data_IF_290359832173
#
_entry.id   IF_290359832173
#
_cell.length_a   1.000
_cell.length_b   1.000
_cell.length_c   1.000
_cell.angle_alpha   90.00
_cell.angle_beta   90.00
_cell.angle_gamma   90.00
#
_symmetry.space_group_name_H-M   'P 1'
#
loop_
_entity.id
_entity.type
_entity.pdbx_description
1 polymer ?
#
# COMPACT_ATOMS: atom_id res chain seq x y z
N UNK A 1 -15.12 3.15 -9.10
CA UNK A 1 -13.64 2.89 -9.50
C UNK A 1 -13.54 3.12 -10.93
N UNK A 2 -12.60 4.56 -11.00
CA UNK A 2 -12.29 5.17 -12.21
C UNK A 2 -10.24 5.06 -11.84
N UNK A 3 -9.54 4.76 -12.61
CA UNK A 3 -8.25 4.49 -12.79
C UNK A 3 -7.58 5.94 -14.24
N UNK A 4 -6.94 6.58 -13.62
CA UNK A 4 -6.94 7.79 -14.62
C UNK A 4 -5.07 8.21 -14.21
N UNK A 5 -4.03 7.59 -15.27
CA UNK A 5 -2.77 8.05 -14.64
C UNK A 5 -1.77 8.29 -16.24
N UNK A 6 -0.83 8.98 -15.89
CA UNK A 6 -0.40 9.55 -17.21
C UNK A 6 1.28 8.66 -17.72
N UNK A 7 1.25 8.17 -18.68
CA UNK A 7 2.26 7.34 -19.32
C UNK A 7 3.40 8.02 -19.04
N UNK A 8 3.63 8.80 -19.38
CA UNK A 8 4.60 10.02 -19.61
C UNK A 8 5.02 10.24 -17.91
N UNK A 9 4.61 10.20 -17.04
CA UNK A 9 4.77 11.11 -15.65
C UNK A 9 4.07 10.06 -14.33
N UNK A 10 4.32 8.72 -14.60
CA UNK A 10 4.52 7.45 -14.10
C UNK A 10 5.56 7.20 -13.03
N UNK A 11 6.15 7.23 -11.60
CA UNK A 11 6.79 7.08 -10.83
C UNK A 11 7.17 5.57 -11.08
N UNK A 12 8.38 5.66 -10.68
CA UNK A 12 9.38 4.39 -10.50
C UNK A 12 8.66 3.84 -8.99
N UNK A 13 8.62 4.22 -8.50
CA UNK A 13 7.99 4.15 -6.89
C UNK A 13 6.24 3.78 -6.74
N UNK A 14 5.86 2.56 -6.61
CA UNK A 14 4.56 1.80 -6.81
C UNK A 14 4.18 2.72 -5.90
N UNK A 15 5.01 2.78 -4.71
CA UNK A 15 3.87 3.51 -3.38
C UNK A 15 3.47 5.06 -3.67
N UNK A 16 3.75 6.15 -4.82
CA UNK A 16 3.89 7.09 -5.37
C UNK A 16 2.31 7.33 -6.14
N UNK A 17 2.19 5.90 -6.98
CA UNK A 17 0.97 5.46 -8.12
C UNK A 17 0.03 5.45 -7.24
N UNK A 18 0.05 4.71 -5.84
CA UNK A 18 -1.13 3.97 -4.61
C UNK A 18 -1.30 4.89 -3.30
N UNK A 19 -0.85 5.67 -3.17
CA UNK A 19 -1.25 6.88 -2.44
C UNK A 19 -1.00 8.49 -2.46
N UNK A 20 -1.60 9.46 -2.31
CA UNK A 20 -1.47 10.35 -2.36
C UNK A 20 -1.17 11.27 -1.49
N UNK A 21 -0.31 10.92 -0.95
CA UNK A 21 0.70 11.93 0.84
C UNK A 21 1.34 11.07 0.71
N UNK A 22 3.02 11.96 1.20
CA UNK A 22 3.48 11.04 1.52
C UNK A 22 3.93 10.90 2.54
N UNK A 23 3.30 11.24 3.63
CA UNK A 23 3.00 10.57 4.98
C UNK A 23 2.45 9.33 4.90
N UNK A 24 0.88 8.92 4.11
CA UNK A 24 0.71 7.88 3.59
C UNK A 24 2.01 6.80 3.18
N UNK A 25 2.31 6.87 1.88
CA UNK A 25 3.59 6.37 1.61
C UNK A 25 4.20 6.00 2.39
N UNK A 26 4.86 6.69 3.63
CA UNK A 26 6.39 6.35 4.15
C UNK A 26 5.38 5.86 5.61
N UNK A 27 4.52 5.69 5.36
CA UNK A 27 3.01 4.38 6.63
C UNK A 27 3.10 3.37 5.73
N UNK A 28 3.03 2.86 4.53
CA UNK A 28 2.68 1.79 3.92
C UNK A 28 3.98 1.23 3.72
N UNK A 29 5.33 1.40 3.12
CA UNK A 29 6.02 1.30 3.28
C UNK A 29 6.57 0.66 4.61
N UNK A 30 6.84 1.30 6.22
CA UNK A 30 6.78 1.11 6.85
C UNK A 30 6.10 -0.54 7.45
N UNK A 31 4.51 -0.24 7.11
CA UNK A 31 3.60 -1.61 7.07
C UNK A 31 4.28 -2.97 6.83
N UNK A 32 4.62 -2.42 5.71
CA UNK A 32 5.16 -3.43 4.77
C UNK A 32 6.49 -4.15 4.84
N UNK A 33 7.66 -3.13 5.41
CA UNK A 33 8.71 -3.49 5.84
C UNK A 33 8.26 -4.35 7.37
N UNK A 34 7.77 -3.72 8.32
CA UNK A 34 7.22 -4.90 9.34
C UNK A 34 7.00 -6.52 9.04
N UNK A 35 5.93 -6.14 7.94
CA UNK A 35 5.31 -7.32 7.45
C UNK A 35 6.60 -8.60 7.31
N UNK A 36 7.48 -7.96 6.20
CA UNK A 36 8.66 -8.82 5.70
C UNK A 36 9.67 -9.04 6.79
N UNK A 37 9.72 -8.61 7.78
CA UNK A 37 10.66 -8.65 9.08
C UNK A 37 10.24 -9.63 9.43
N UNK A 38 8.66 -9.30 9.56
CA UNK A 38 8.14 -10.92 10.81
C UNK A 38 7.97 -12.21 9.34
N UNK A 39 8.65 -12.50 8.50
CA UNK A 39 8.54 -13.54 7.41
C UNK A 39 7.41 -13.38 6.67
N UNK A 40 6.81 -12.23 6.08
CA UNK A 40 5.92 -12.07 5.38
C UNK A 40 4.03 -12.35 5.97
N UNK A 41 3.77 -12.49 7.58
CA UNK A 41 3.10 -12.97 8.09
C UNK A 41 2.65 -12.24 9.11
N UNK A 42 2.14 -10.99 9.59
CA UNK A 42 1.94 -10.49 10.83
C UNK A 42 0.63 -11.31 11.68
N UNK A 43 0.37 -11.13 12.96
CA UNK A 43 -0.84 -11.25 13.50
C UNK A 43 -1.55 -10.21 14.40
N UNK A 44 -3.12 -9.85 14.58
CA UNK A 44 -3.88 -8.67 15.10
C UNK A 44 -3.47 -8.39 15.98
N UNK A 45 -2.62 -8.64 16.89
CA UNK A 45 -2.02 -8.06 18.29
C UNK A 45 -0.48 -7.01 17.47
N UNK A 46 0.03 -8.05 17.00
CA UNK A 46 0.97 -7.24 16.04
C UNK A 46 0.72 -5.89 15.16
N UNK A 47 -0.02 -6.03 14.26
CA UNK A 47 -0.79 -5.15 14.00
C UNK A 47 -1.11 -3.93 14.75
N UNK A 48 -2.27 -4.48 15.80
CA UNK A 48 -2.37 -3.04 16.89
C UNK A 48 -1.77 -2.02 17.28
N UNK A 49 -0.40 -3.27 18.10
CA UNK A 49 1.13 -3.01 18.67
C UNK A 49 1.14 -1.81 17.79
N UNK A 50 1.44 -1.83 16.43
CA UNK A 50 2.38 -1.10 15.82
C UNK A 50 1.41 0.21 14.83
N UNK A 51 -0.01 0.19 15.10
CA UNK A 51 -0.72 1.36 14.60
C UNK A 51 -1.19 1.96 15.98
N UNK A 52 -0.45 1.65 17.50
CA UNK A 52 -0.20 2.26 18.45
C UNK A 52 0.83 3.06 18.65
N UNK A 53 2.06 1.86 17.94
CA UNK A 53 3.44 2.73 17.87
C UNK A 53 3.35 4.07 17.14
N UNK A 54 2.82 3.50 15.72
CA UNK A 54 2.63 4.89 14.97
C UNK A 54 1.87 6.15 15.67
N UNK A 55 0.45 5.98 16.35
CA UNK A 55 -0.05 6.99 17.08
C UNK A 55 1.07 7.63 18.32
N UNK A 56 1.63 7.09 18.96
CA UNK A 56 2.09 7.64 19.65
C UNK A 56 3.71 8.54 19.13
N UNK A 57 4.15 8.23 17.79
CA UNK A 57 5.16 9.01 16.97
C UNK A 57 6.49 8.13 17.30
N UNK A 58 6.35 6.99 17.79
CA UNK A 58 7.70 6.40 18.32
C UNK A 58 8.28 5.85 17.34
N UNK A 59 8.21 5.13 16.19
CA UNK A 59 8.52 5.03 15.10
C UNK A 59 9.54 6.12 14.27
N UNK A 60 10.60 5.88 14.18
CA UNK A 60 12.13 6.07 13.57
C UNK A 60 12.13 5.53 12.12
N UNK A 61 11.88 6.55 11.28
CA UNK A 61 12.55 5.65 10.43
C UNK A 61 13.41 6.42 9.40
N UNK A 62 14.79 5.73 8.92
CA UNK A 62 15.71 6.25 7.82
C UNK A 62 15.11 6.10 6.36
N UNK A 63 13.62 5.55 6.22
CA UNK A 63 13.17 5.57 4.73
C UNK A 63 13.14 6.72 3.60
N UNK A 64 13.66 7.87 4.61
CA UNK A 64 13.59 9.27 3.68
C UNK A 64 14.91 9.70 3.08
N UNK A 65 14.43 9.16 1.66
CA UNK A 65 15.78 10.02 0.84
C UNK A 65 16.10 10.62 0.28
N UNK A 66 15.09 11.75 0.75
CA UNK A 66 14.56 13.07 0.33
C UNK A 66 16.30 14.18 1.28
N UNK A 67 16.45 15.07 0.51
CA UNK A 67 17.36 16.16 1.17
C UNK A 67 16.32 17.20 1.63
N UNK A 68 16.16 17.41 2.78
CA UNK A 68 17.35 17.43 3.67
C UNK A 68 17.45 16.54 4.71
N UNK A 69 16.83 15.41 4.50
CA UNK A 69 16.21 14.42 5.54
C UNK A 69 16.63 13.12 5.83
N UNK A 70 18.15 12.76 4.69
CA UNK A 70 19.29 11.95 4.68
C UNK A 70 20.00 11.30 5.42
N UNK A 71 19.41 9.95 6.39
CA UNK A 71 19.88 9.67 7.55
C UNK A 71 19.62 10.36 8.86
N UNK A 72 18.62 11.34 8.98
CA UNK A 72 17.80 12.37 9.98
C UNK A 72 16.65 10.76 10.29
N UNK A 73 16.71 10.53 11.73
CA UNK A 73 15.47 9.50 13.02
C UNK A 73 14.33 10.52 12.14
N UNK A 74 13.28 10.49 11.49
CA UNK A 74 12.38 11.28 11.70
C UNK A 74 11.36 10.55 12.24
N UNK A 75 10.80 11.54 13.15
CA UNK A 75 9.20 10.75 14.28
C UNK A 75 8.07 10.54 13.31
N UNK A 76 7.79 9.90 12.71
CA UNK A 76 6.55 9.52 11.87
C UNK A 76 5.30 9.00 13.06
N UNK A 77 4.35 10.53 13.03
CA UNK A 77 3.31 10.46 13.87
C UNK A 77 1.80 9.93 12.80
N UNK A 78 1.00 9.27 13.19
CA UNK A 78 -0.19 8.97 12.01
C UNK A 78 -1.42 8.25 13.21
N UNK A 79 -2.60 8.70 13.14
CA UNK A 79 -3.26 8.86 13.54
C UNK A 79 -4.03 7.29 13.48
N UNK A 80 -4.39 6.44 14.79
CA UNK A 80 -4.64 5.19 14.45
C UNK A 80 -5.86 4.80 13.83
N UNK A 81 -6.91 5.82 13.56
CA UNK A 81 -8.43 5.39 12.94
C UNK A 81 -8.25 5.81 11.48
N UNK A 82 -6.98 6.89 11.08
CA UNK A 82 -6.57 6.93 9.76
C UNK A 82 -5.77 5.83 9.23
N UNK A 83 -5.02 4.77 10.12
CA UNK A 83 -3.93 4.40 9.49
C UNK A 83 -4.68 2.81 9.35
N UNK A 84 -6.04 2.61 9.96
CA UNK A 84 -6.83 1.83 9.57
C UNK A 84 -7.96 2.11 8.62
N UNK A 85 -8.28 3.31 8.25
CA UNK A 85 -9.11 3.91 6.68
C UNK A 85 -8.40 3.87 5.34
N UNK A 86 -7.28 4.44 5.84
CA UNK A 86 -6.59 5.16 4.71
C UNK A 86 -5.77 4.55 4.40
N UNK A 87 -4.70 3.49 5.27
CA UNK A 87 -3.84 2.91 4.68
C UNK A 87 -4.30 1.10 4.81
N UNK A 88 -4.29 0.30 5.93
CA UNK A 88 -4.92 -1.13 6.26
C UNK A 88 -6.32 -1.29 5.55
N UNK A 89 -6.87 -0.51 4.96
CA UNK A 89 -8.47 -0.93 4.02
C UNK A 89 -7.88 -0.82 3.07
N UNK A 90 -7.31 0.22 2.28
CA UNK A 90 -7.23 -0.05 0.77
C UNK A 90 -6.24 -0.68 0.65
N UNK A 91 -5.31 -1.33 1.32
CA UNK A 91 -4.14 -2.63 1.33
C UNK A 91 -4.59 -3.39 1.19
N UNK A 92 -5.91 -3.56 1.73
CA UNK A 92 -6.60 -5.01 1.47
C UNK A 92 -7.61 -5.22 0.73
N UNK A 93 -8.12 -4.11 0.17
CA UNK A 93 -9.55 -3.84 -0.99
C UNK A 93 -8.63 -3.88 -1.84
N UNK A 94 -7.31 -3.78 -1.91
CA UNK A 94 -6.67 -3.56 -3.35
C UNK A 94 -5.84 -4.94 -3.70
N UNK A 95 -5.94 -5.90 -2.59
CA UNK A 95 -4.77 -6.97 -2.84
C UNK A 95 -3.37 -7.25 -2.54
N UNK A 96 -2.86 -5.94 -2.08
CA UNK A 96 -1.97 -5.80 -1.51
C UNK A 96 -1.23 -6.46 -0.32
N UNK A 97 -2.27 -6.82 0.53
CA UNK A 97 -2.76 -7.23 1.77
C UNK A 97 -3.62 -8.23 1.92
N UNK A 98 -3.29 -9.27 2.17
CA UNK A 98 -4.49 -10.69 2.64
C UNK A 98 -4.77 -10.52 4.16
N UNK A 99 -6.14 -10.87 4.76
CA UNK A 99 -5.95 -11.05 6.46
C UNK A 99 -6.93 -12.06 5.97
N UNK A 100 -6.35 -13.28 6.96
CA UNK A 100 -6.89 -14.77 6.94
C UNK A 100 -7.68 -14.78 8.55
N UNK A 101 -9.17 -14.92 8.27
CA UNK A 101 -10.33 -14.61 9.48
C UNK A 101 -9.61 -15.51 10.25
N UNK A 102 -9.54 -17.08 9.99
CA UNK A 102 -9.42 -18.14 10.83
C UNK A 102 -7.92 -17.70 11.67
N UNK A 103 -6.47 -17.21 11.32
CA UNK A 103 -5.74 -17.57 11.85
C UNK A 103 -5.50 -16.14 12.36
N UNK A 104 -6.30 -14.98 11.60
CA UNK A 104 -6.03 -13.74 12.76
C UNK A 104 -5.29 -12.77 12.06
N UNK A 105 -4.16 -13.66 10.95
CA UNK A 105 -2.69 -12.84 10.40
C UNK A 105 -3.39 -12.02 9.03
N UNK A 106 -2.43 -11.06 9.01
CA UNK A 106 -2.22 -10.35 7.96
C UNK A 106 -0.92 -10.77 7.34
N UNK A 107 -1.17 -11.12 5.75
CA UNK A 107 0.07 -11.26 4.77
C UNK A 107 0.21 -10.83 3.48
N UNK A 108 1.34 -10.42 2.81
CA UNK A 108 1.64 -9.40 1.76
C UNK A 108 0.72 -10.44 0.78
N UNK A 109 0.59 -10.10 -0.03
CA UNK A 109 -0.23 -10.76 -1.16
C UNK A 109 -0.10 -10.13 -2.61
N UNK A 110 0.00 -11.34 -3.81
CA UNK A 110 0.08 -10.82 -4.93
C UNK A 110 -1.06 -10.22 -5.86
N UNK A 111 -2.43 -10.56 -4.88
CA UNK A 111 -3.25 -9.89 -5.83
C UNK A 111 -3.68 -8.68 -6.36
N UNK A 112 -2.44 -7.71 -6.14
CA UNK A 112 -2.87 -6.47 -6.55
C UNK A 112 -2.42 -6.55 -8.09
N UNK A 113 -1.24 -7.29 -8.00
CA UNK A 113 -0.41 -7.58 -9.82
C UNK A 113 -1.31 -8.60 -10.39
N UNK A 114 -2.37 -9.02 -10.08
CA UNK A 114 -3.59 -10.09 -10.66
C UNK A 114 -4.65 -9.34 -11.20
N UNK A 115 -4.90 -8.43 -10.38
CA UNK A 115 -6.38 -7.52 -10.80
C UNK A 115 -5.60 -6.72 -11.82
N UNK A 116 -4.39 -5.86 -11.69
CA UNK A 116 -3.60 -4.70 -12.77
C UNK A 116 -3.50 -5.67 -14.24
N UNK A 117 -3.18 -6.81 -14.20
CA UNK A 117 -2.85 -7.88 -15.27
C UNK A 117 -4.46 -7.74 -15.94
N UNK A 118 -5.50 -8.37 -15.25
CA UNK A 118 -6.85 -8.24 -15.59
C UNK A 118 -7.36 -7.21 -16.33
N UNK A 119 -7.04 -6.09 -15.69
CA UNK A 119 -7.42 -4.98 -16.57
C UNK A 119 -6.15 -4.84 -17.39
N UNK A 120 -5.71 -5.26 -17.67
CA UNK A 120 -4.95 -4.44 -19.16
C UNK A 120 -5.84 -5.74 -20.02
N UNK A 121 -5.76 -7.18 -19.37
CA UNK A 121 -6.54 -7.95 -20.45
C UNK A 121 -8.06 -7.57 -20.62
N UNK A 122 -9.00 -6.55 -20.22
CA UNK A 122 -9.95 -6.10 -20.15
C UNK A 122 -10.10 -4.63 -21.43
N UNK A 123 -8.70 -4.02 -21.52
CA UNK A 123 -8.79 -3.06 -22.28
C UNK A 123 -8.29 -3.74 -23.49
N UNK A 124 -7.33 -4.95 -23.72
CA UNK A 124 -6.71 -5.57 -24.72
C UNK A 124 -8.33 -6.34 -25.55
N UNK A 125 -9.60 -7.18 -24.73
CA UNK A 125 -10.24 -7.13 -25.35
C UNK A 125 -11.86 -6.24 -26.11
N UNK A 126 -11.28 -5.18 -24.81
CA UNK A 126 -12.72 -3.85 -26.28
C UNK A 126 -11.86 -3.39 -26.88
N UNK A 127 -10.51 -3.26 -27.21
CA UNK A 127 -9.50 -2.90 -28.19
C UNK A 127 -10.15 -4.00 -29.84
N UNK A 128 -10.06 -5.00 -29.47
CA UNK A 128 -10.31 -6.27 -30.51
C UNK A 128 -12.03 -6.52 -30.91
N UNK A 129 -12.66 -5.89 -30.30
CA UNK A 129 -14.17 -5.99 -30.72
C UNK A 129 -14.28 -4.69 -31.84
N UNK A 130 -15.17 -5.58 -32.03
CA UNK A 130 -15.69 -4.68 -33.58
C UNK A 130 -16.66 -3.57 -33.36
N UNK A 131 -16.53 -2.31 -33.90
CA UNK A 131 -17.09 -1.06 -33.75
C UNK A 131 -19.24 -2.20 -34.37
N UNK A 132 -19.32 -1.21 -33.13
CA UNK A 132 -20.98 -1.43 -32.93
C UNK A 132 -21.32 -1.07 -34.02
N UNK A 133 -22.24 -1.24 -35.59
CA UNK A 133 -22.93 -0.99 -36.40
C UNK A 133 -24.63 -0.20 -35.24
N UNK A 134 -24.37 1.01 -36.13
CA UNK A 134 -25.45 1.89 -35.49
C UNK A 134 -26.68 1.00 -35.99
#
# INVERSE_FOLDING_TARGET
MVILFDRFNLPEDIYEVIFATKQQIIVAKLLIEMIKGNGGEINKTEMSLFATKLHEGSLITDLIEEEPYKGKKVKVSYNKRQFYDRILTPMKSMGLIDYDLYKKTYKISDHFNKEMIRIGLLWLKEMRKPAKKS
#
